data_IF_680678160344
#
_entry.id   IF_680678160344
#
_cell.length_a   1.000
_cell.length_b   1.000
_cell.length_c   1.000
_cell.angle_alpha   90.00
_cell.angle_beta   90.00
_cell.angle_gamma   90.00
#
_symmetry.space_group_name_H-M   'P 1'
#
loop_
_entity.id
_entity.type
_entity.pdbx_description
1 polymer ?
#
# COMPACT_ATOMS: atom_id res chain seq x y z
N UNK A 1 -76.04 -22.32 6.78
CA UNK A 1 -75.40 -23.38 7.46
C UNK A 1 -73.73 -22.75 7.45
N UNK A 2 -73.48 -22.38 8.37
CA UNK A 2 -72.16 -21.66 8.84
C UNK A 2 -70.71 -22.60 8.62
N UNK A 3 -69.97 -22.08 8.06
CA UNK A 3 -68.41 -22.53 7.73
C UNK A 3 -67.71 -21.28 7.76
N UNK A 4 -67.36 -21.11 8.94
CA UNK A 4 -65.69 -20.89 9.48
C UNK A 4 -64.70 -20.78 8.62
N UNK A 5 -64.11 -19.25 9.34
CA UNK A 5 -63.03 -19.37 9.30
C UNK A 5 -61.69 -19.72 9.37
N UNK A 6 -60.62 -19.73 7.99
CA UNK A 6 -59.05 -20.03 8.43
C UNK A 6 -58.33 -18.84 8.21
N UNK A 7 -58.74 -18.02 9.17
CA UNK A 7 -57.01 -17.18 9.35
C UNK A 7 -55.92 -18.10 8.99
N UNK A 8 -54.95 -17.49 8.25
CA UNK A 8 -53.51 -18.08 7.76
C UNK A 8 -52.81 -17.00 8.79
N UNK A 9 -52.16 -17.69 9.70
CA UNK A 9 -50.80 -16.90 10.60
C UNK A 9 -49.86 -16.38 9.20
N UNK A 10 -49.90 -14.98 9.08
CA UNK A 10 -48.46 -14.56 8.40
C UNK A 10 -48.08 -14.25 9.97
N UNK A 11 -47.27 -15.49 9.96
CA UNK A 11 -45.61 -15.54 10.41
C UNK A 11 -44.67 -14.57 9.63
N UNK A 12 -44.87 -13.33 10.09
CA UNK A 12 -43.72 -12.15 9.50
C UNK A 12 -42.75 -12.74 9.92
N UNK A 13 -41.54 -13.88 9.89
CA UNK A 13 -40.56 -13.83 10.44
C UNK A 13 -39.28 -12.42 9.59
N UNK A 14 -39.91 -11.33 10.88
CA UNK A 14 -38.74 -10.88 10.86
C UNK A 14 -37.29 -11.57 11.23
N UNK A 15 -37.08 -12.23 10.18
CA UNK A 15 -35.60 -12.18 9.98
C UNK A 15 -34.83 -10.57 10.27
N UNK A 16 -35.10 -10.08 11.23
CA UNK A 16 -33.62 -9.55 11.24
C UNK A 16 -32.48 -9.69 10.62
N UNK A 17 -32.07 -9.26 9.49
CA UNK A 17 -30.80 -10.05 8.88
C UNK A 17 -30.09 -8.04 9.90
N UNK A 18 -29.44 -8.92 10.97
CA UNK A 18 -28.54 -8.35 11.64
C UNK A 18 -27.45 -8.28 9.97
N UNK A 19 -27.43 -7.42 9.22
CA UNK A 19 -26.37 -6.66 8.47
C UNK A 19 -25.45 -6.41 9.42
N UNK A 20 -24.37 -7.32 9.67
CA UNK A 20 -23.16 -7.06 10.49
C UNK A 20 -22.51 -6.31 9.04
N UNK A 21 -22.43 -4.75 9.33
CA UNK A 21 -21.64 -3.65 9.15
C UNK A 21 -19.79 -4.48 9.18
N UNK A 22 -19.81 -5.46 8.34
CA UNK A 22 -18.41 -6.21 8.39
C UNK A 22 -17.22 -5.66 7.44
N UNK A 23 -17.22 -4.43 7.56
CA UNK A 23 -16.44 -3.73 6.79
C UNK A 23 -15.22 -3.52 7.76
N UNK A 24 -15.18 -3.44 9.18
CA UNK A 24 -14.15 -2.82 9.63
C UNK A 24 -13.25 -4.27 10.37
N UNK A 25 -12.07 -4.39 10.07
CA UNK A 25 -10.94 -5.30 10.49
C UNK A 25 -10.28 -5.10 11.43
N UNK A 26 -10.29 -6.23 12.22
CA UNK A 26 -8.98 -6.13 13.19
C UNK A 26 -8.27 -6.79 12.94
N UNK A 27 -6.88 -6.82 13.35
CA UNK A 27 -5.78 -8.00 13.39
C UNK A 27 -5.32 -8.07 14.70
N UNK A 28 -4.31 -9.41 14.69
CA UNK A 28 -3.78 -9.68 15.43
C UNK A 28 -2.15 -9.87 14.73
N UNK A 29 -0.76 -9.30 15.58
CA UNK A 29 0.62 -9.85 15.02
C UNK A 29 0.38 -11.41 15.22
N UNK A 30 0.76 -11.94 13.81
CA UNK A 30 0.78 -13.33 14.09
C UNK A 30 2.10 -13.31 14.03
N UNK A 31 3.09 -12.91 12.87
CA UNK A 31 4.62 -13.44 13.04
C UNK A 31 5.47 -11.90 12.03
N UNK A 32 6.49 -11.87 12.54
CA UNK A 32 7.55 -11.05 12.20
C UNK A 32 9.21 -11.59 11.60
N UNK A 33 9.49 -10.94 10.75
CA UNK A 33 10.87 -11.68 10.51
C UNK A 33 11.47 -10.33 9.61
N UNK A 34 12.42 -10.23 9.23
CA UNK A 34 13.57 -9.81 8.77
C UNK A 34 13.86 -10.53 7.60
N UNK A 35 14.09 -9.89 6.42
CA UNK A 35 14.74 -10.31 5.01
C UNK A 35 15.54 -10.08 4.98
N UNK A 36 16.83 -11.05 4.85
CA UNK A 36 18.25 -10.93 4.50
C UNK A 36 18.73 -9.74 3.49
N UNK A 37 18.89 -8.54 3.30
CA UNK A 37 19.13 -7.44 2.19
C UNK A 37 20.55 -8.34 1.67
N UNK A 38 21.20 -8.97 2.34
CA UNK A 38 22.76 -9.61 1.94
C UNK A 38 22.81 -10.59 1.70
N UNK A 39 22.92 -11.20 0.56
CA UNK A 39 23.66 -12.81 0.47
C UNK A 39 25.26 -12.29 0.11
N UNK A 40 25.69 -12.26 1.00
CA UNK A 40 27.11 -11.71 0.73
C UNK A 40 27.85 -12.28 -0.84
N UNK A 41 27.47 -13.44 -1.65
CA UNK A 41 27.23 -13.94 -2.67
C UNK A 41 26.21 -13.08 -4.00
N UNK A 42 25.27 -12.19 -3.38
CA UNK A 42 24.15 -11.78 -4.37
C UNK A 42 24.81 -9.93 -5.04
N UNK A 43 25.06 -10.44 -6.02
CA UNK A 43 25.62 -8.63 -7.01
C UNK A 43 24.26 -7.95 -6.86
N UNK A 44 23.00 -7.96 -5.99
CA UNK A 44 21.53 -7.26 -5.95
C UNK A 44 21.24 -7.39 -4.59
N UNK A 45 21.27 -6.12 -4.14
CA UNK A 45 20.90 -6.08 -2.46
C UNK A 45 19.22 -6.05 -2.58
N UNK A 46 18.89 -7.03 -2.02
CA UNK A 46 16.99 -6.70 -1.58
C UNK A 46 17.01 -5.52 -0.63
N UNK A 47 16.24 -5.01 -1.33
CA UNK A 47 15.90 -4.05 -0.38
C UNK A 47 15.32 -2.75 -1.68
N UNK A 48 15.10 -1.86 -0.97
CA UNK A 48 13.84 -0.55 -1.79
C UNK A 48 12.47 -1.18 -2.17
N UNK A 49 12.15 -2.07 -1.00
CA UNK A 49 10.92 -3.17 -1.65
C UNK A 49 9.63 -1.70 -1.35
N UNK A 50 8.93 -1.60 -2.63
CA UNK A 50 7.89 -0.09 -1.96
C UNK A 50 6.64 -1.36 -2.23
N UNK A 51 6.30 -2.45 -2.79
CA UNK A 51 5.15 -2.99 -3.17
C UNK A 51 5.37 -4.70 -3.29
N UNK A 52 4.51 -5.04 -2.91
CA UNK A 52 4.24 -6.11 -2.68
C UNK A 52 2.90 -6.60 -3.20
N UNK A 53 2.55 -7.79 -4.29
CA UNK A 53 1.44 -8.39 -4.55
C UNK A 53 1.42 -10.25 -4.73
N UNK A 54 0.61 -10.62 -4.07
CA UNK A 54 -0.18 -11.89 -4.03
C UNK A 54 -0.17 -13.12 -5.47
N UNK A 55 0.02 -13.29 -5.97
CA UNK A 55 -0.82 -13.77 -7.74
C UNK A 55 -1.42 -15.07 -7.26
N UNK A 56 -1.42 -15.38 -6.51
CA UNK A 56 -2.14 -16.75 -5.55
C UNK A 56 -1.34 -18.04 -5.54
N UNK A 57 -1.83 -18.96 -5.43
CA UNK A 57 -0.89 -19.90 -4.41
C UNK A 57 0.61 -19.99 -4.41
N UNK A 58 0.69 -19.03 -3.40
CA UNK A 58 2.01 -18.29 -2.75
C UNK A 58 3.14 -18.14 -3.94
N UNK A 59 2.38 -17.62 -4.81
CA UNK A 59 3.48 -16.97 -6.39
C UNK A 59 3.40 -15.57 -5.54
N UNK A 60 4.77 -15.11 -5.73
CA UNK A 60 4.81 -13.30 -4.85
C UNK A 60 4.93 -12.59 -5.88
N UNK A 61 5.07 -11.16 -6.16
CA UNK A 61 5.95 -9.93 -6.94
C UNK A 61 6.40 -9.19 -5.47
N UNK A 62 7.78 -8.83 -5.78
CA UNK A 62 8.02 -7.72 -4.76
C UNK A 62 7.91 -6.65 -5.76
N UNK A 63 8.19 -5.55 -6.00
CA UNK A 63 8.92 -4.14 -6.49
C UNK A 63 9.44 -3.41 -5.43
N UNK A 64 10.54 -2.68 -6.58
CA UNK A 64 11.38 -1.30 -6.14
C UNK A 64 11.60 -0.37 -6.40
N UNK A 65 11.60 0.79 -5.67
CA UNK A 65 11.45 2.09 -5.96
C UNK A 65 13.10 2.19 -6.55
N UNK A 66 13.52 1.14 -7.02
CA UNK A 66 15.13 1.42 -7.66
C UNK A 66 14.93 0.77 -9.04
N UNK A 67 13.66 0.11 -9.33
CA UNK A 67 13.74 -0.59 -10.85
C UNK A 67 13.94 -2.20 -10.76
N UNK A 68 13.25 -2.47 -9.67
CA UNK A 68 13.69 -3.64 -9.39
C UNK A 68 12.63 -4.63 -9.42
N UNK A 69 12.52 -5.63 -9.87
CA UNK A 69 10.98 -6.68 -9.30
C UNK A 69 11.64 -8.01 -9.02
N UNK A 70 11.03 -8.68 -7.99
CA UNK A 70 11.02 -9.94 -7.70
C UNK A 70 9.78 -11.05 -7.41
N UNK A 71 10.18 -12.06 -8.42
CA UNK A 71 9.44 -13.14 -8.56
C UNK A 71 9.84 -14.19 -6.84
N UNK A 72 8.53 -14.49 -5.91
CA UNK A 72 8.53 -15.52 -4.95
C UNK A 72 8.58 -16.51 -5.41
N UNK A 73 8.87 -17.83 -6.10
CA UNK A 73 7.59 -19.14 -6.65
C UNK A 73 7.37 -19.83 -4.85
N UNK A 74 6.08 -20.23 -4.92
CA UNK A 74 6.04 -20.83 -3.69
C UNK A 74 6.16 -20.55 -2.17
N UNK A 75 6.66 -19.51 -2.05
CA UNK A 75 6.90 -18.92 -0.91
C UNK A 75 5.74 -18.02 0.31
N UNK A 76 5.22 -19.76 1.42
CA UNK A 76 4.35 -19.42 2.07
C UNK A 76 4.78 -18.95 3.49
N UNK A 77 5.74 -18.92 3.67
CA UNK A 77 6.05 -18.77 4.83
C UNK A 77 7.25 -17.67 5.48
N UNK A 78 7.33 -16.82 6.72
CA UNK A 78 8.66 -15.42 6.58
C UNK A 78 9.87 -16.09 6.04
N UNK A 79 10.25 -17.33 6.44
CA UNK A 79 11.28 -18.00 6.38
C UNK A 79 11.71 -18.20 5.11
N UNK A 80 10.83 -18.41 4.14
CA UNK A 80 10.79 -18.31 2.47
C UNK A 80 11.28 -17.15 2.05
N UNK A 81 10.74 -15.84 1.88
CA UNK A 81 11.02 -14.33 1.91
C UNK A 81 12.72 -14.28 2.45
N UNK A 82 12.91 -15.03 3.81
CA UNK A 82 14.17 -14.24 4.72
C UNK A 82 15.36 -15.40 4.09
N UNK A 83 15.46 -16.44 3.59
CA UNK A 83 15.93 -17.26 2.96
C UNK A 83 16.04 -17.30 1.91
N UNK A 84 15.35 -16.79 0.64
CA UNK A 84 15.46 -16.40 -0.87
C UNK A 84 15.29 -17.27 -1.14
N UNK A 85 14.77 -18.89 -0.70
CA UNK A 85 14.64 -20.09 -1.18
C UNK A 85 14.31 -20.20 -2.72
N UNK A 86 12.90 -19.52 -3.17
CA UNK A 86 12.18 -19.69 -4.02
C UNK A 86 12.52 -18.07 -4.66
N UNK A 87 12.93 -17.21 -4.49
CA UNK A 87 13.38 -16.36 -4.99
C UNK A 87 14.14 -15.61 -6.34
N UNK A 88 13.68 -15.88 -7.82
CA UNK A 88 14.56 -15.26 -8.58
C UNK A 88 15.34 -14.00 -8.14
N UNK A 89 16.03 -14.43 -9.27
CA UNK A 89 16.99 -12.40 -9.29
C UNK A 89 16.30 -11.58 -9.62
N UNK A 90 17.07 -10.32 -9.30
CA UNK A 90 15.85 -9.75 -9.40
C UNK A 90 16.46 -8.96 -10.35
N UNK A 91 14.87 -8.49 -11.44
CA UNK A 91 15.34 -7.85 -12.39
C UNK A 91 14.94 -6.80 -12.53
N UNK A 92 15.63 -5.90 -13.67
CA UNK A 92 15.79 -4.53 -13.59
C UNK A 92 14.82 -4.05 -14.87
N UNK A 93 13.88 -3.01 -14.54
CA UNK A 93 12.37 -2.89 -15.31
C UNK A 93 12.68 -1.26 -15.50
N UNK A 94 13.79 -0.47 -15.13
CA UNK A 94 13.87 1.12 -15.58
C UNK A 94 13.00 1.34 -15.02
N UNK A 95 11.76 1.16 -14.54
CA UNK A 95 10.18 1.77 -13.56
C UNK A 95 10.73 1.55 -12.31
N UNK A 96 10.80 2.72 -11.15
CA UNK A 96 10.46 2.95 -10.04
C UNK A 96 9.32 2.87 -9.22
N UNK A 97 9.11 1.71 -8.78
CA UNK A 97 7.58 0.98 -8.26
C UNK A 97 7.45 2.08 -7.14
N UNK A 98 6.09 2.04 -6.65
CA UNK A 98 5.74 2.67 -5.32
C UNK A 98 5.03 1.75 -5.21
N UNK A 99 4.01 1.37 -5.88
CA UNK A 99 2.76 0.03 -5.37
C UNK A 99 2.50 -0.92 -6.95
N UNK A 100 2.02 -1.85 -6.65
CA UNK A 100 1.72 -2.97 -7.47
C UNK A 100 0.24 -3.83 -7.45
N UNK A 101 -0.55 -3.90 -8.13
CA UNK A 101 -1.65 -4.23 -7.80
C UNK A 101 -2.11 -5.91 -9.11
N UNK A 102 -2.42 -6.67 -8.70
CA UNK A 102 -2.60 -8.15 -9.75
C UNK A 102 -4.67 -8.16 -9.99
N UNK A 103 -4.67 -7.51 -11.21
CA UNK A 103 -6.35 -8.23 -10.99
C UNK A 103 -6.15 -9.69 -12.06
N UNK A 104 -6.54 -11.13 -10.91
CA UNK A 104 -6.51 -11.82 -11.16
C UNK A 104 -7.63 -12.25 -12.42
N UNK A 105 -8.97 -11.78 -12.40
CA UNK A 105 -10.31 -11.52 -13.08
C UNK A 105 -9.82 -11.39 -14.97
N UNK A 106 -9.23 -10.84 -14.28
CA UNK A 106 -8.48 -10.02 -16.40
C UNK A 106 -7.31 -10.08 -16.47
N UNK A 107 -6.56 -11.14 -15.45
CA UNK A 107 -4.76 -11.00 -15.43
C UNK A 107 -4.30 -9.71 -15.78
N UNK A 108 -4.62 -8.55 -15.35
CA UNK A 108 -4.06 -7.67 -15.24
C UNK A 108 -3.64 -7.25 -14.36
N UNK A 109 -1.81 -6.27 -14.57
CA UNK A 109 -1.36 -6.05 -13.77
C UNK A 109 -1.81 -4.48 -13.54
N UNK A 110 -1.82 -3.74 -12.47
CA UNK A 110 -1.61 -2.31 -12.21
C UNK A 110 -0.53 -2.07 -11.43
N UNK A 111 0.12 -0.48 -11.64
CA UNK A 111 0.87 -0.32 -10.45
C UNK A 111 1.68 0.96 -10.85
N UNK A 112 1.91 1.53 -9.75
CA UNK A 112 2.22 2.97 -10.06
C UNK A 112 3.92 3.34 -10.01
N UNK A 113 4.37 4.38 -10.59
CA UNK A 113 5.86 4.37 -10.31
C UNK A 113 6.03 5.80 -10.38
N UNK A 114 7.13 6.55 -9.93
CA UNK A 114 8.10 7.39 -9.89
C UNK A 114 9.16 6.84 -10.80
N UNK A 115 9.48 7.87 -11.72
CA UNK A 115 11.03 8.15 -12.49
C UNK A 115 11.39 9.39 -12.82
N UNK A 116 13.01 9.37 -12.18
CA UNK A 116 13.68 10.61 -12.61
C UNK A 116 14.43 10.25 -13.55
N UNK A 117 13.95 10.86 -14.72
CA UNK A 117 14.97 11.17 -16.23
C UNK A 117 15.87 12.20 -15.92
N UNK A 118 17.18 11.79 -16.68
CA UNK A 118 17.91 13.01 -17.00
C UNK A 118 17.58 13.40 -18.27
N UNK A 119 16.98 14.47 -19.25
CA UNK A 119 17.04 14.34 -20.58
C UNK A 119 18.32 14.97 -21.15
N UNK A 120 19.04 15.09 -22.99
CA UNK A 120 19.54 15.00 -23.20
C UNK A 120 20.79 16.57 -23.13
N UNK A 121 20.17 17.63 -22.26
CA UNK A 121 20.69 18.91 -21.18
C UNK A 121 21.48 18.33 -19.96
N UNK A 122 20.69 17.23 -19.43
CA UNK A 122 21.69 16.79 -18.02
C UNK A 122 20.21 17.73 -17.19
N UNK A 123 18.91 17.86 -17.70
CA UNK A 123 17.91 18.10 -16.83
C UNK A 123 17.25 17.55 -16.08
N UNK A 124 16.72 16.99 -14.96
CA UNK A 124 15.71 16.13 -14.41
C UNK A 124 14.10 16.24 -14.98
N UNK A 125 14.02 15.44 -15.40
CA UNK A 125 11.99 15.37 -16.11
C UNK A 125 11.92 14.09 -14.72
N UNK A 126 10.97 14.24 -13.79
CA UNK A 126 10.18 13.64 -12.85
C UNK A 126 9.25 13.31 -13.44
N UNK A 127 8.73 11.93 -13.52
CA UNK A 127 7.59 11.36 -14.21
C UNK A 127 6.93 10.25 -12.84
N UNK A 128 5.43 10.70 -12.68
CA UNK A 128 4.73 9.91 -11.65
C UNK A 128 3.50 9.42 -12.52
N UNK A 129 3.26 8.08 -12.84
CA UNK A 129 2.27 7.31 -13.05
C UNK A 129 1.46 6.57 -12.37
N UNK A 130 0.71 6.00 -12.78
CA UNK A 130 -0.32 4.44 -12.59
C UNK A 130 -0.90 3.59 -14.24
N UNK A 131 -0.16 3.09 -14.07
CA UNK A 131 -0.24 2.19 -15.27
C UNK A 131 -1.15 1.07 -15.42
N UNK A 132 -1.37 0.23 -16.65
CA UNK A 132 -2.02 -0.60 -16.43
C UNK A 132 -1.02 -1.95 -17.97
N UNK A 133 -1.12 -2.88 -17.22
CA UNK A 133 -0.18 -4.20 -18.00
C UNK A 133 -0.55 -5.31 -17.70
N UNK A 134 -1.15 -6.28 -19.10
CA UNK A 134 -1.60 -7.15 -19.56
C UNK A 134 -0.63 -8.43 -19.48
N UNK A 135 1.10 -8.25 -19.73
CA UNK A 135 2.18 -8.73 -19.04
C UNK A 135 2.93 -9.02 -17.98
N UNK A 136 3.76 -10.18 -17.48
CA UNK A 136 4.40 -10.54 -16.66
C UNK A 136 5.36 -8.72 -16.50
N UNK A 137 5.66 -8.72 -15.10
CA UNK A 137 6.48 -7.45 -15.04
C UNK A 137 7.81 -7.84 -15.91
N UNK A 138 8.50 -8.92 -16.27
CA UNK A 138 9.41 -9.72 -16.84
C UNK A 138 9.75 -9.51 -18.66
N UNK A 139 8.32 -8.81 -18.76
CA UNK A 139 8.29 -8.74 -20.42
C UNK A 139 8.04 -6.68 -20.19
N UNK A 140 7.93 -5.97 -19.47
CA UNK A 140 8.32 -4.57 -18.99
C UNK A 140 9.05 -3.98 -20.40
N UNK A 141 9.73 -4.41 -20.99
CA UNK A 141 10.72 -3.48 -22.08
C UNK A 141 10.09 -3.50 -23.17
N UNK A 142 8.84 -4.20 -23.23
CA UNK A 142 8.25 -4.38 -24.51
C UNK A 142 6.65 -4.32 -24.69
N UNK A 143 5.79 -3.67 -23.32
CA UNK A 143 4.41 -3.55 -23.21
C UNK A 143 3.86 -2.71 -23.46
N UNK A 144 2.78 -2.92 -24.36
CA UNK A 144 1.99 -1.61 -24.41
C UNK A 144 1.32 -1.04 -23.33
N UNK A 145 2.10 -0.45 -22.65
CA UNK A 145 1.68 -0.30 -20.92
C UNK A 145 0.47 1.23 -21.83
N UNK A 146 -0.69 1.11 -21.00
CA UNK A 146 -1.90 1.84 -21.08
C UNK A 146 -1.55 3.06 -19.79
N UNK A 147 -1.10 3.91 -19.80
CA UNK A 147 -1.24 5.49 -18.84
C UNK A 147 -2.69 5.50 -18.47
N UNK A 148 -2.86 5.37 -17.06
CA UNK A 148 -4.59 5.76 -16.80
C UNK A 148 -4.09 7.27 -15.73
N UNK A 149 -3.00 7.23 -15.74
CA UNK A 149 -2.85 8.36 -14.78
C UNK A 149 -1.29 8.81 -15.47
N UNK A 150 -1.04 10.10 -15.82
CA UNK A 150 0.57 10.63 -16.23
C UNK A 150 0.37 11.88 -15.85
N UNK A 151 1.26 12.21 -15.06
CA UNK A 151 2.14 13.68 -14.70
C UNK A 151 3.83 13.86 -14.99
N UNK A 152 3.65 15.07 -15.57
CA UNK A 152 5.05 15.34 -15.75
C UNK A 152 5.91 15.91 -14.76
N UNK A 153 5.07 16.00 -13.67
CA UNK A 153 5.72 16.22 -12.40
C UNK A 153 4.89 15.75 -11.14
N UNK A 154 5.58 15.77 -10.06
CA UNK A 154 5.43 15.60 -8.78
C UNK A 154 4.32 16.67 -8.13
N UNK A 155 3.31 15.88 -7.58
CA UNK A 155 2.17 16.68 -7.26
C UNK A 155 3.10 17.65 -6.11
N UNK A 156 3.90 17.45 -5.54
CA UNK A 156 5.13 17.98 -4.72
C UNK A 156 5.98 17.40 -4.30
N UNK A 157 7.51 18.19 -4.18
CA UNK A 157 8.61 17.94 -3.81
C UNK A 157 9.17 16.38 -3.21
N UNK A 158 9.29 14.95 -3.63
CA UNK A 158 9.38 14.11 -2.67
C UNK A 158 7.99 13.42 -2.44
N UNK A 159 6.55 13.55 -2.76
CA UNK A 159 5.57 12.79 -3.16
C UNK A 159 4.80 12.82 -3.94
N UNK A 160 5.07 11.06 -4.40
CA UNK A 160 4.14 11.19 -5.90
C UNK A 160 3.27 10.05 -5.63
N UNK A 161 2.56 9.21 -6.34
CA UNK A 161 1.64 8.16 -6.44
C UNK A 161 2.48 7.12 -5.56
N UNK A 162 2.03 6.51 -4.79
CA UNK A 162 2.58 5.67 -3.35
C UNK A 162 1.28 4.60 -3.59
N UNK A 163 0.33 4.98 -3.77
CA UNK A 163 -0.62 3.56 -3.31
C UNK A 163 -1.68 3.46 -4.56
N UNK A 164 -2.02 2.16 -4.50
CA UNK A 164 -3.23 2.06 -5.99
C UNK A 164 -3.98 0.68 -4.76
N UNK A 165 -5.18 0.46 -5.37
CA UNK A 165 -5.93 -0.81 -4.75
C UNK A 165 -6.74 -1.33 -5.77
N UNK A 166 -7.47 -2.56 -5.59
CA UNK A 166 -8.42 -3.15 -6.98
C UNK A 166 -9.62 -4.01 -5.90
N UNK A 167 -10.79 -3.01 -6.09
CA UNK A 167 -12.12 -3.33 -5.55
C UNK A 167 -12.00 -4.62 -5.96
N UNK A 168 -13.04 -5.88 -5.73
CA UNK A 168 -13.31 -7.06 -6.42
C UNK A 168 -14.01 -7.27 -7.59
N UNK A 169 -14.88 -6.16 -8.21
CA UNK A 169 -15.55 -5.78 -9.33
C UNK A 169 -14.56 -4.61 -10.39
N UNK A 170 -13.03 -4.99 -9.98
CA UNK A 170 -11.97 -4.02 -10.89
C UNK A 170 -12.05 -2.94 -10.78
N UNK A 171 -13.00 -1.85 -9.76
CA UNK A 171 -12.34 -0.22 -9.84
C UNK A 171 -10.96 -0.12 -9.01
N UNK A 172 -10.47 1.11 -9.72
CA UNK A 172 -9.50 0.81 -9.38
C UNK A 172 -9.02 2.18 -8.25
N UNK A 173 -8.46 2.00 -7.12
CA UNK A 173 -8.22 3.21 -6.65
C UNK A 173 -6.80 3.69 -6.60
N UNK A 174 -7.47 5.10 -5.77
CA UNK A 174 -5.30 5.79 -6.47
C UNK A 174 -5.47 7.00 -5.54
N UNK A 175 -3.96 6.65 -4.66
CA UNK A 175 -4.02 8.04 -3.66
C UNK A 175 -2.41 8.49 -3.92
N UNK A 176 -2.18 9.48 -3.53
CA UNK A 176 -0.74 10.21 -3.71
C UNK A 176 -0.27 10.10 -1.92
N UNK A 177 0.81 10.31 -1.61
CA UNK A 177 1.51 10.13 -0.34
C UNK A 177 0.90 11.14 0.49
N UNK A 178 1.67 12.21 0.03
CA UNK A 178 1.35 13.30 1.09
C UNK A 178 -0.28 14.71 0.52
N UNK A 179 -0.97 13.63 -0.82
CA UNK A 179 -1.74 15.09 -1.42
C UNK A 179 -1.33 15.25 -2.93
N UNK A 180 -2.59 16.41 -3.47
CA UNK A 180 -2.12 16.44 -4.94
C UNK A 180 -1.73 17.58 -4.92
N UNK A 181 -1.55 18.66 -6.32
CA UNK A 181 -1.04 19.74 -5.90
C UNK A 181 -1.81 20.29 -5.18
N UNK A 182 -1.83 21.32 -4.32
CA UNK A 182 -2.08 22.13 -3.23
C UNK A 182 -3.03 21.62 -2.29
N UNK A 183 -2.60 20.16 -1.85
CA UNK A 183 -2.80 19.74 -0.79
C UNK A 183 -1.73 19.15 0.23
N UNK A 184 -0.72 19.61 0.26
CA UNK A 184 0.76 18.36 0.50
C UNK A 184 0.97 19.91 1.84
N UNK A 185 -0.06 20.97 2.08
CA UNK A 185 0.20 21.60 3.34
C UNK A 185 0.10 21.39 4.55
N UNK A 186 0.89 21.38 5.37
CA UNK A 186 0.76 20.48 7.00
C UNK A 186 -0.85 21.13 8.36
N UNK A 187 -1.89 22.22 7.78
CA UNK A 187 -2.48 22.67 7.63
C UNK A 187 -3.73 22.31 6.62
N UNK A 188 -3.61 21.70 6.03
CA UNK A 188 -4.41 20.84 4.98
C UNK A 188 -4.78 19.07 5.30
N UNK A 189 -6.34 19.54 6.56
CA UNK A 189 -6.79 18.07 6.87
C UNK A 189 -7.34 17.73 6.00
N UNK A 190 -7.28 17.41 4.62
CA UNK A 190 -7.92 16.32 3.52
C UNK A 190 -6.74 16.27 2.57
N UNK A 191 -7.19 14.73 1.80
CA UNK A 191 -6.55 14.78 0.57
C UNK A 191 -7.60 14.56 -0.43
N UNK A 192 -7.30 14.37 -1.83
CA UNK A 192 -7.88 13.23 -2.59
C UNK A 192 -7.48 12.16 -2.91
N UNK A 193 -8.69 10.89 -2.58
CA UNK A 193 -8.66 9.82 -3.71
C UNK A 193 -8.94 9.61 -4.83
N UNK A 194 -8.80 9.57 -5.73
CA UNK A 194 -9.32 8.86 -6.86
C UNK A 194 -9.66 7.05 -6.91
N UNK A 195 -10.99 6.97 -7.82
CA UNK A 195 -11.59 6.18 -7.97
C UNK A 195 -11.84 5.80 -9.56
N UNK A 196 -11.37 5.05 -10.09
CA UNK A 196 -12.14 4.71 -11.28
C UNK A 196 -12.22 3.60 -11.51
N UNK A 197 -14.18 3.91 -11.68
CA UNK A 197 -15.16 2.51 -11.83
C UNK A 197 -14.63 1.55 -13.01
N UNK A 198 -14.15 2.12 -14.17
CA UNK A 198 -13.14 1.19 -15.49
C UNK A 198 -12.35 2.00 -15.39
N UNK A 199 -11.48 1.36 -15.17
CA UNK A 199 -9.75 1.19 -15.24
C UNK A 199 -9.72 1.73 -17.13
N UNK A 200 -10.18 0.67 -17.99
CA UNK A 200 -10.12 0.69 -18.86
C UNK A 200 -10.45 2.48 -19.54
N UNK A 201 -11.25 2.94 -18.62
CA UNK A 201 -11.94 3.76 -19.29
C UNK A 201 -11.21 5.60 -18.48
N UNK A 202 -9.84 5.54 -18.67
CA UNK A 202 -8.54 6.50 -18.10
C UNK A 202 -9.62 8.23 -18.11
N UNK A 203 -10.79 8.29 -18.24
CA UNK A 203 -11.67 9.68 -18.63
C UNK A 203 -12.79 9.94 -17.40
N UNK A 204 -13.03 8.24 -16.76
CA UNK A 204 -14.13 8.42 -15.69
C UNK A 204 -13.61 8.11 -14.35
N UNK A 205 -13.02 9.68 -13.60
CA UNK A 205 -12.52 9.06 -12.42
C UNK A 205 -13.21 9.74 -11.36
N UNK A 206 -13.25 9.24 -10.11
CA UNK A 206 -13.89 9.96 -9.65
C UNK A 206 -13.46 10.37 -8.05
N UNK A 207 -13.41 11.17 -7.42
CA UNK A 207 -12.86 12.07 -6.36
C UNK A 207 -13.54 11.81 -5.30
N UNK A 208 -12.83 11.50 -3.76
CA UNK A 208 -12.95 11.48 -2.82
C UNK A 208 -12.13 12.19 -1.45
N UNK A 209 -12.71 12.45 -0.95
CA UNK A 209 -12.15 13.74 0.03
C UNK A 209 -11.53 12.18 1.49
N UNK A 210 -10.33 12.16 1.55
CA UNK A 210 -9.91 11.64 2.56
C UNK A 210 -8.95 12.29 4.04
N UNK A 211 -9.48 12.08 5.50
CA UNK A 211 -9.15 12.44 6.35
C UNK A 211 -7.80 12.07 6.66
N UNK A 212 -6.29 12.72 6.22
CA UNK A 212 -5.20 12.53 6.62
C UNK A 212 -4.57 12.80 8.00
N UNK A 213 -3.89 12.43 8.55
CA UNK A 213 -2.97 12.46 9.60
C UNK A 213 -1.76 13.55 9.15
N UNK A 214 -1.03 14.51 9.76
CA UNK A 214 -0.52 15.41 9.65
C UNK A 214 0.30 15.32 10.73
N UNK A 215 1.80 15.25 10.28
CA UNK A 215 3.07 15.11 12.19
C UNK A 215 3.82 16.43 11.88
N UNK A 216 2.92 17.73 12.16
CA UNK A 216 3.98 18.65 11.82
C UNK A 216 5.17 18.97 13.41
N UNK A 217 5.33 17.68 14.27
CA UNK A 217 6.33 16.94 15.17
C UNK A 217 7.54 16.36 14.40
N UNK A 218 6.79 16.37 13.10
CA UNK A 218 8.28 15.13 12.65
C UNK A 218 9.85 16.08 12.56
N UNK A 219 10.34 15.63 12.54
CA UNK A 219 11.49 15.77 12.67
C UNK A 219 12.09 16.60 11.37
N UNK A 220 11.89 15.65 10.26
CA UNK A 220 12.26 16.24 9.04
C UNK A 220 10.80 17.14 8.43
N UNK A 221 10.97 17.99 7.55
CA UNK A 221 10.19 18.60 6.95
C UNK A 221 9.52 17.95 5.85
N UNK A 222 9.53 17.34 5.09
CA UNK A 222 9.20 15.98 3.98
C UNK A 222 8.22 15.24 4.74
N UNK A 223 8.30 14.75 6.11
CA UNK A 223 7.44 14.08 7.19
C UNK A 223 6.67 14.42 7.63
N UNK A 224 6.09 16.39 7.47
CA UNK A 224 5.17 16.87 8.73
C UNK A 224 4.22 16.71 7.83
N UNK A 225 4.07 16.39 6.33
CA UNK A 225 3.06 16.07 5.62
C UNK A 225 2.13 14.69 6.06
N UNK A 226 2.94 14.15 6.53
CA UNK A 226 2.53 12.60 6.64
C UNK A 226 2.69 11.98 5.22
N UNK A 227 2.40 10.99 4.81
CA UNK A 227 2.27 9.70 3.69
C UNK A 227 1.17 8.78 3.82
N UNK A 228 0.42 8.33 3.00
CA UNK A 228 -0.29 7.40 2.50
C UNK A 228 1.14 6.52 1.88
N UNK A 229 0.85 5.39 2.14
CA UNK A 229 2.05 4.56 2.30
C UNK A 229 1.70 3.35 0.99
N UNK A 230 0.40 2.98 1.62
CA UNK A 230 -0.46 2.06 0.74
C UNK A 230 -1.99 1.73 0.84
N UNK A 231 -2.76 1.56 -0.23
CA UNK A 231 -3.94 1.13 0.23
C UNK A 231 -4.43 -0.61 -0.14
N UNK A 232 -5.53 -0.95 0.23
CA UNK A 232 -6.04 -2.22 0.06
C UNK A 232 -7.21 -2.25 0.15
N UNK A 233 -8.07 -3.03 -1.20
CA UNK A 233 -9.73 -3.17 -1.03
C UNK A 233 -9.69 -4.11 0.07
N UNK A 234 -10.62 -4.47 1.14
CA UNK A 234 -11.25 -5.30 1.75
C UNK A 234 -12.21 -5.69 0.47
N UNK A 235 -13.21 -4.79 0.65
CA UNK A 235 -14.71 -5.40 -0.51
C UNK A 235 -14.93 -3.88 -1.37
N UNK A 236 -16.07 -3.64 -1.96
CA UNK A 236 -16.35 -2.36 -3.02
C UNK A 236 -16.31 -1.53 -1.81
N UNK A 237 -16.84 -0.86 -0.66
CA UNK A 237 -17.34 0.09 -0.04
C UNK A 237 -16.03 0.42 0.61
N UNK A 238 -15.09 -0.59 1.30
CA UNK A 238 -14.13 -0.69 2.81
C UNK A 238 -12.74 -0.49 1.89
N UNK A 239 -11.66 -0.29 3.02
CA UNK A 239 -10.36 0.43 2.34
C UNK A 239 -9.32 -0.07 3.57
N UNK A 240 -8.51 -0.81 3.81
CA UNK A 240 -7.32 -0.61 4.55
C UNK A 240 -6.33 0.37 4.02
N UNK A 241 -6.03 1.72 4.76
CA UNK A 241 -4.98 2.62 4.44
C UNK A 241 -4.03 2.56 5.90
N UNK A 242 -2.65 2.63 4.94
CA UNK A 242 -1.36 2.71 5.38
C UNK A 242 -0.63 4.06 5.75
N UNK A 243 -1.03 4.51 6.93
CA UNK A 243 -0.63 6.27 7.00
C UNK A 243 1.00 5.67 7.52
N UNK A 244 1.79 7.11 7.47
CA UNK A 244 2.84 6.41 7.65
C UNK A 244 3.82 8.01 8.12
N UNK A 245 5.00 8.10 8.97
CA UNK A 245 5.82 9.12 9.37
C UNK A 245 7.00 8.78 9.25
N UNK A 246 8.35 8.83 9.09
CA UNK A 246 9.51 8.23 9.27
C UNK A 246 9.84 8.22 10.73
N UNK A 247 10.11 9.66 11.51
CA UNK A 247 11.04 10.17 12.05
C UNK A 247 10.55 11.30 12.84
N UNK A 248 10.20 10.71 14.44
CA UNK A 248 10.05 11.05 15.36
C UNK A 248 11.56 11.58 16.30
N UNK A 249 12.07 12.65 16.67
CA UNK A 249 12.57 12.44 18.34
C UNK A 249 11.83 12.47 19.52
N UNK A 250 11.02 12.79 19.23
CA UNK A 250 9.89 12.32 20.75
C UNK A 250 9.60 10.76 20.80
N UNK A 251 9.39 10.09 21.49
CA UNK A 251 9.40 8.81 22.49
C UNK A 251 8.12 8.24 22.04
N UNK A 252 7.55 8.89 21.39
CA UNK A 252 5.68 9.21 21.39
C UNK A 252 4.74 9.05 20.92
N UNK A 253 5.56 9.59 18.79
CA UNK A 253 4.46 9.57 17.82
C UNK A 253 4.58 8.55 17.48
N UNK A 254 3.19 8.35 16.80
CA UNK A 254 2.61 7.16 15.72
C UNK A 254 3.70 7.24 14.96
N UNK A 255 4.15 6.37 14.23
CA UNK A 255 5.46 5.56 12.80
C UNK A 255 4.18 5.33 11.76
N UNK A 256 3.86 4.14 12.27
CA UNK A 256 2.59 4.06 11.57
C UNK A 256 1.28 4.11 11.56
N UNK A 257 0.47 3.73 11.14
CA UNK A 257 -1.28 3.69 11.05
C UNK A 257 -2.22 3.14 10.14
N UNK A 258 -2.58 1.61 10.16
CA UNK A 258 -3.30 0.73 9.69
C UNK A 258 -5.03 0.78 10.07
N UNK A 259 -5.62 2.09 9.20
CA UNK A 259 -6.51 2.18 8.96
C UNK A 259 -7.76 1.45 8.61
N UNK A 260 -8.92 1.31 8.90
CA UNK A 260 -10.43 0.61 8.38
C UNK A 260 -10.63 1.64 7.72
N UNK A 261 -11.10 1.88 6.68
CA UNK A 261 -11.67 3.63 6.16
C UNK A 261 -13.07 3.05 5.34
N UNK A 262 -14.53 3.81 5.54
CA UNK A 262 -15.63 3.34 4.64
C UNK A 262 -15.20 4.27 3.73
N UNK A 263 -16.30 3.78 2.73
CA UNK A 263 -16.55 4.74 1.33
C UNK A 263 -17.87 5.32 1.94
N UNK A 264 -17.92 6.57 1.56
CA UNK A 264 -18.95 6.84 2.00
C UNK A 264 -19.59 7.70 0.16
N UNK A 265 -20.44 6.85 -0.58
CA UNK A 265 -20.96 7.60 -2.10
C UNK A 265 -21.60 8.81 -2.23
N UNK A 266 -22.72 9.29 -1.31
CA UNK A 266 -22.95 10.08 -1.81
C UNK A 266 -22.53 11.54 -1.00
N UNK A 267 -21.54 11.53 0.19
CA UNK A 267 -20.92 12.52 0.30
C UNK A 267 -19.58 12.55 -0.06
N UNK A 268 -19.41 11.50 -1.05
CA UNK A 268 -17.67 11.02 -1.75
C UNK A 268 -16.78 11.59 -0.80
N UNK A 269 -16.62 10.99 0.53
CA UNK A 269 -15.82 10.89 1.87
C UNK A 269 -15.36 9.32 1.94
N UNK A 270 -14.36 9.58 2.38
CA UNK A 270 -13.34 8.65 2.93
C UNK A 270 -13.55 8.61 4.64
N UNK A 271 -14.62 7.98 5.13
CA UNK A 271 -14.82 7.74 6.46
C UNK A 271 -13.85 7.00 7.06
N UNK A 272 -12.76 7.73 7.82
CA UNK A 272 -11.69 6.58 8.78
C UNK A 272 -12.94 6.34 10.00
N UNK A 273 -12.99 4.98 10.31
CA UNK A 273 -13.08 4.01 11.55
C UNK A 273 -12.90 4.36 12.68
N UNK A 274 -13.85 4.25 13.81
CA UNK A 274 -13.30 4.71 14.77
C UNK A 274 -12.14 3.88 15.53
N UNK A 275 -11.83 2.80 14.78
CA UNK A 275 -10.59 1.77 15.61
C UNK A 275 -10.21 1.03 14.37
N UNK A 276 -8.36 1.50 14.14
CA UNK A 276 -7.81 1.02 13.70
C UNK A 276 -7.56 -0.27 13.65
N UNK A 277 -7.46 -0.75 12.52
CA UNK A 277 -7.44 -2.50 11.40
C UNK A 277 -5.85 -2.89 13.03
N UNK A 278 -5.18 -2.22 13.10
CA UNK A 278 -3.94 -3.23 13.69
C UNK A 278 -3.14 -1.28 14.25
N UNK A 279 -2.84 -1.58 15.51
CA UNK A 279 -1.42 -0.46 15.98
C UNK A 279 -0.27 -1.59 15.39
N UNK A 280 0.47 -0.69 14.37
CA UNK A 280 1.66 -0.81 14.21
C UNK A 280 2.56 -0.62 14.74
N UNK A 281 2.61 0.42 15.89
CA UNK A 281 3.70 0.99 16.87
C UNK A 281 3.73 0.00 17.58
N UNK A 282 3.13 -1.26 18.13
CA UNK A 282 3.37 -2.03 18.66
C UNK A 282 4.65 -3.35 17.74
N UNK A 283 4.87 -2.90 16.72
CA UNK A 283 6.02 -4.00 16.20
C UNK A 283 7.31 -3.13 16.45
N UNK A 284 8.30 -4.33 17.25
CA UNK A 284 9.41 -3.70 17.90
C UNK A 284 10.23 -3.71 16.18
N UNK A 285 11.11 -2.31 16.66
CA UNK A 285 11.93 -2.17 15.57
C UNK A 285 11.41 -1.71 14.13
N UNK A 286 10.12 -1.43 14.11
CA UNK A 286 9.35 -0.88 12.75
C UNK A 286 10.31 0.61 11.90
N UNK A 287 10.74 -0.03 10.71
CA UNK A 287 11.00 0.89 10.03
C UNK A 287 9.97 1.64 9.00
N UNK A 288 10.41 2.30 8.19
CA UNK A 288 9.36 2.77 7.25
C UNK A 288 8.68 1.50 6.37
N UNK A 289 7.46 1.64 6.62
CA UNK A 289 6.48 0.96 6.36
C UNK A 289 6.08 1.10 4.51
N UNK A 290 5.70 0.31 3.73
CA UNK A 290 5.87 0.49 2.53
C UNK A 290 4.66 -0.14 1.59
N UNK A 291 5.05 -1.59 1.62
CA UNK A 291 3.86 -2.28 0.59
C UNK A 291 2.86 -3.12 1.47
N UNK A 292 1.99 -3.40 1.12
CA UNK A 292 0.85 -4.06 1.74
C UNK A 292 0.00 -5.69 0.47
N UNK A 293 0.06 -6.51 0.81
CA UNK A 293 -0.79 -7.58 0.39
C UNK A 293 -1.71 -8.30 1.17
N UNK A 294 -2.77 -9.19 0.66
CA UNK A 294 -3.32 -10.05 1.05
C UNK A 294 -2.50 -11.76 0.90
N UNK A 295 -2.64 -12.40 1.53
CA UNK A 295 -1.97 -13.10 1.75
C UNK A 295 -2.99 -14.38 1.35
N UNK A 296 -3.94 -14.63 1.04
CA UNK A 296 -5.06 -15.22 0.49
C UNK A 296 -6.17 -14.51 0.31
N UNK A 297 -7.16 -15.14 -0.16
CA UNK A 297 -8.65 -15.03 -1.07
C UNK A 297 -9.25 -13.99 -0.24
N UNK A 298 -9.55 -14.71 1.19
CA UNK A 298 -10.91 -14.51 2.36
C UNK A 298 -9.98 -13.49 3.42
N UNK A 299 -9.25 -13.07 2.63
CA UNK A 299 -8.37 -11.61 3.35
C UNK A 299 -8.63 -11.70 4.67
N UNK A 300 -8.03 -13.08 5.11
CA UNK A 300 -7.56 -13.69 6.62
C UNK A 300 -6.45 -13.13 6.67
N UNK A 301 -5.59 -13.23 5.64
CA UNK A 301 -3.78 -13.09 6.30
C UNK A 301 -3.35 -11.58 5.54
N UNK A 302 -2.66 -10.53 6.30
CA UNK A 302 -1.78 -9.46 5.90
C UNK A 302 -0.59 -9.35 5.97
N UNK A 303 0.33 -9.10 4.97
CA UNK A 303 1.49 -9.20 4.59
C UNK A 303 2.09 -7.78 4.70
N UNK A 304 2.94 -7.00 5.61
CA UNK A 304 3.34 -5.90 5.55
C UNK A 304 4.45 -5.36 5.20
N UNK A 305 5.32 -4.82 4.22
CA UNK A 305 6.69 -4.95 4.02
C UNK A 305 7.19 -3.41 4.60
N UNK A 306 8.38 -3.67 5.79
CA UNK A 306 8.96 -1.82 5.97
C UNK A 306 9.74 -2.21 5.49
N UNK A 307 10.59 -1.20 4.85
CA UNK A 307 12.20 -1.16 4.10
C UNK A 307 12.33 0.46 4.34
N UNK A 308 13.38 0.71 4.44
CA UNK A 308 14.24 2.06 4.63
C UNK A 308 15.68 1.79 3.80
N UNK A 309 15.59 1.52 2.82
CA UNK A 309 16.26 1.35 1.32
C UNK A 309 17.45 0.59 1.71
N UNK A 310 18.22 1.10 0.86
CA UNK A 310 19.53 0.06 0.41
C UNK A 310 20.59 0.34 1.41
N UNK A 311 21.31 -0.54 2.27
CA UNK A 311 22.31 -0.17 2.86
C UNK A 311 22.42 -1.45 3.33
N UNK A 312 24.25 -1.35 4.10
CA UNK A 312 25.05 -2.58 4.47
C UNK A 312 24.60 -3.20 5.80
N UNK A 313 24.27 -2.53 6.53
CA UNK A 313 23.87 -2.81 7.69
C UNK A 313 22.15 -2.57 8.48
N UNK A 314 21.76 -3.76 8.80
CA UNK A 314 20.42 -4.39 9.55
C UNK A 314 19.84 -3.08 9.90
N UNK A 315 20.78 -2.32 10.66
CA UNK A 315 19.96 -1.13 11.88
C UNK A 315 19.97 0.51 11.10
N UNK A 316 19.02 0.87 11.22
CA UNK A 316 19.07 2.25 10.35
C UNK A 316 20.15 3.30 11.87
N UNK A 317 21.40 3.20 11.99
CA UNK A 317 22.47 3.96 12.56
C UNK A 317 22.52 5.17 12.15
N UNK A 318 21.14 5.52 11.17
CA UNK A 318 21.67 6.78 10.91
C UNK A 318 21.83 7.97 12.17
N UNK A 319 23.03 8.64 12.08
CA UNK A 319 22.88 9.71 12.86
C UNK A 319 22.09 10.96 11.88
N UNK A 320 21.10 11.42 12.78
CA UNK A 320 20.34 12.76 12.10
C UNK A 320 21.17 13.39 11.92
N UNK A 321 21.73 14.10 10.61
CA UNK A 321 22.46 15.31 10.02
C UNK A 321 22.72 16.38 10.97
N UNK A 322 23.87 16.55 11.51
CA UNK A 322 23.75 17.90 12.57
C UNK A 322 22.84 17.88 13.58
N UNK A 323 22.61 16.78 14.31
CA UNK A 323 21.94 17.15 15.64
C UNK A 323 23.13 15.96 16.45
N UNK A 324 23.94 15.15 15.76
CA UNK A 324 24.66 14.28 17.06
C UNK A 324 23.74 13.16 17.69
N UNK A 325 22.15 13.60 17.28
CA UNK A 325 21.30 12.63 17.44
C UNK A 325 21.69 10.80 16.74
N UNK A 326 21.23 9.66 17.56
CA UNK A 326 20.93 8.46 16.50
C UNK A 326 19.60 8.52 16.49
N UNK A 327 18.83 8.22 14.98
CA UNK A 327 17.67 7.60 15.15
C UNK A 327 17.69 6.06 15.77
N UNK A 328 16.00 6.48 16.34
CA UNK A 328 15.71 4.64 17.19
C UNK A 328 16.38 3.95 16.08
N UNK A 329 16.94 2.68 16.74
CA UNK A 329 17.29 1.30 16.03
C UNK A 329 16.22 1.04 15.38
N UNK A 330 16.03 1.21 13.42
CA UNK A 330 15.04 0.19 12.94
C UNK A 330 15.42 -0.84 12.20
N UNK A 331 15.16 -1.70 12.25
CA UNK A 331 15.05 -2.84 11.73
C UNK A 331 14.98 -2.36 9.77
N UNK A 332 15.61 -2.43 9.01
CA UNK A 332 15.50 -2.41 7.47
C UNK A 332 14.66 -4.24 7.04
N UNK A 333 13.91 -3.64 6.10
CA UNK A 333 13.32 -5.14 5.12
C UNK A 333 12.61 -6.29 6.09
N UNK A 334 12.03 -5.33 6.91
CA UNK A 334 10.54 -6.30 7.49
C UNK A 334 9.38 -6.85 7.25
N UNK A 335 9.26 -7.90 7.08
CA UNK A 335 7.94 -8.81 6.48
C UNK A 335 7.47 -8.77 8.00
N UNK A 336 5.97 -8.51 8.02
CA UNK A 336 4.64 -8.36 9.04
C UNK A 336 4.19 -9.26 8.47
N UNK A 337 3.29 -10.07 9.34
CA UNK A 337 2.28 -10.51 8.81
C UNK A 337 1.42 -10.52 10.43
N UNK A 338 -0.31 -10.67 9.76
CA UNK A 338 -0.73 -9.94 10.61
C UNK A 338 -2.20 -11.00 10.40
N UNK A 339 -2.72 -10.96 11.14
CA UNK A 339 -3.82 -12.18 11.04
C UNK A 339 -5.35 -11.68 10.93
N UNK A 340 -6.26 -11.47 10.33
CA UNK A 340 -7.57 -11.13 11.02
C UNK A 340 -8.36 -12.06 12.00
N UNK A 341 -8.96 -11.32 13.10
CA UNK A 341 -9.76 -11.53 13.91
C UNK A 341 -11.16 -12.38 13.88
#
# INVERSE_FOLDING_TARGET
>A
MKLSMKTLPIFFTLLFLTMNVSGQVTFTRFETGVINANDSNDKQPFGGISGIENLGANNWILVSDRGYYFNCDNCSTISDFQLRINQKEGTKTGHWFESIRFNRNTKTYYYATEYERKDNLGKSIEHTGVYESTGLIDTLVDIREKSIIHLDRLPSSNKGIEAIAITPSGALWVAPEAGWKGETDVGQKYISFYRYKDPSSSTERQEFKYPITRFPEAYFAEDKSGGISEILAIDETHLLVLERCYISIAKDIEIALLRNVTVDEESRELIIDSKDAFNLNTVPGLCNVEGMAWGDDDKKTLYIIADDGYGETYYNDKKIRKTGLLEKPTLRNQLIILRRE
#
